data_IF_905100254722
#
_entry.id   IF_905100254722
#
_cell.length_a   1.000
_cell.length_b   1.000
_cell.length_c   1.000
_cell.angle_alpha   90.00
_cell.angle_beta   90.00
_cell.angle_gamma   90.00
#
_symmetry.space_group_name_H-M   'P 1'
#
loop_
_entity.id
_entity.type
_entity.pdbx_description
1 polymer ?
#
# COMPACT_ATOMS: atom_id res chain seq x y z
N UNK A 1 6.28 24.66 -18.14
CA UNK A 1 5.32 25.86 -17.32
C UNK A 1 5.22 25.76 -16.35
N UNK A 2 4.86 26.48 -15.50
CA UNK A 2 4.45 25.89 -13.74
C UNK A 2 3.19 24.94 -13.85
N UNK A 3 3.26 23.82 -12.62
CA UNK A 3 2.27 23.36 -12.18
C UNK A 3 0.98 23.87 -11.62
N UNK A 4 0.20 23.97 -12.28
CA UNK A 4 -1.68 24.02 -12.24
C UNK A 4 -2.22 23.76 -11.24
N UNK A 5 -1.75 24.58 -10.17
CA UNK A 5 -2.39 23.57 -8.47
C UNK A 5 -4.56 23.80 -9.13
N UNK A 6 -4.90 24.40 -10.00
CA UNK A 6 -5.98 24.73 -9.68
C UNK A 6 -6.66 22.87 -10.81
N UNK A 7 -6.03 23.00 -11.66
CA UNK A 7 -6.18 21.77 -12.48
C UNK A 7 -5.72 20.44 -12.51
N UNK A 8 -4.70 20.49 -11.22
CA UNK A 8 -4.37 19.32 -10.64
C UNK A 8 -5.42 18.45 -9.77
N UNK A 9 -6.02 19.82 -9.12
CA UNK A 9 -6.86 19.35 -7.71
C UNK A 9 -8.25 18.74 -8.77
N UNK A 10 -8.41 19.20 -9.98
CA UNK A 10 -9.81 18.64 -10.54
C UNK A 10 -8.99 17.33 -11.13
N UNK A 11 -8.17 17.01 -11.71
CA UNK A 11 -7.45 15.80 -11.78
C UNK A 11 -7.66 14.85 -10.97
N UNK A 12 -7.13 15.22 -9.57
CA UNK A 12 -7.30 14.16 -8.22
C UNK A 12 -8.62 14.03 -7.67
N UNK A 13 -9.50 14.90 -7.84
CA UNK A 13 -11.06 15.00 -8.00
C UNK A 13 -11.74 13.89 -8.86
N UNK A 14 -10.99 14.09 -9.93
CA UNK A 14 -11.90 12.88 -11.24
C UNK A 14 -10.90 11.50 -10.69
N UNK A 15 -10.18 11.52 -10.00
CA UNK A 15 -9.74 10.21 -9.59
C UNK A 15 -10.85 9.36 -8.54
N UNK A 16 -10.99 10.34 -8.14
CA UNK A 16 -12.20 9.93 -6.87
C UNK A 16 -13.22 8.77 -7.52
N UNK A 17 -13.59 9.78 -8.90
CA UNK A 17 -14.91 9.10 -9.63
C UNK A 17 -14.28 7.93 -10.78
N UNK A 18 -13.29 7.73 -10.77
CA UNK A 18 -12.59 6.55 -11.36
C UNK A 18 -12.46 5.05 -10.58
N UNK A 19 -11.57 5.55 -9.35
CA UNK A 19 -11.09 4.58 -8.36
C UNK A 19 -11.91 4.24 -7.34
N UNK A 20 -12.67 3.37 -7.78
CA UNK A 20 -13.87 2.83 -6.52
C UNK A 20 -13.38 2.26 -5.40
N UNK A 21 -11.96 2.00 -5.58
CA UNK A 21 -10.91 1.44 -4.10
C UNK A 21 -10.65 3.51 -3.21
N UNK A 22 -10.84 4.02 -3.67
CA UNK A 22 -10.98 5.35 -3.21
C UNK A 22 -11.64 5.81 -2.29
N UNK A 23 -12.72 4.84 -2.60
CA UNK A 23 -14.39 5.56 -2.26
C UNK A 23 -14.96 4.22 -1.50
N UNK A 24 -14.42 3.02 -0.88
CA UNK A 24 -14.09 2.53 -0.29
C UNK A 24 -14.58 3.13 1.51
N UNK A 25 -15.38 2.46 2.31
CA UNK A 25 -15.62 2.25 3.83
C UNK A 25 -15.64 1.47 4.58
N UNK A 26 -15.30 0.74 5.53
CA UNK A 26 -15.48 0.21 6.58
C UNK A 26 -16.80 0.59 7.20
N UNK A 27 -17.64 -0.42 7.83
CA UNK A 27 -18.61 -0.31 8.40
C UNK A 27 -17.99 -0.74 10.16
N UNK A 28 -18.71 -0.38 11.04
CA UNK A 28 -18.35 -0.83 12.68
C UNK A 28 -18.37 -2.35 12.62
N UNK A 29 -17.74 -2.96 13.24
CA UNK A 29 -17.70 -4.28 13.83
C UNK A 29 -19.41 -4.82 14.01
N UNK A 30 -20.05 -5.49 13.44
CA UNK A 30 -21.00 -5.83 13.91
C UNK A 30 -21.23 -6.66 15.28
N UNK A 31 -22.42 -7.08 15.78
CA UNK A 31 -22.09 -8.38 16.88
C UNK A 31 -21.83 -9.73 16.76
N UNK A 32 -21.43 -10.21 15.18
CA UNK A 32 -20.86 -11.36 14.88
C UNK A 32 -19.64 -11.24 14.80
N UNK A 33 -18.60 -9.95 15.22
CA UNK A 33 -17.37 -9.63 15.08
C UNK A 33 -16.86 -8.99 13.31
N UNK A 34 -17.62 -9.12 12.53
CA UNK A 34 -18.03 -9.27 10.88
C UNK A 34 -17.64 -7.83 11.01
N UNK A 35 -16.97 -6.94 10.15
CA UNK A 35 -16.43 -5.71 9.31
C UNK A 35 -16.74 -5.81 7.69
N UNK A 36 -17.56 -5.28 7.14
CA UNK A 36 -17.95 -4.96 6.04
C UNK A 36 -17.76 -3.79 5.33
N UNK A 37 -17.27 -3.95 3.90
CA UNK A 37 -16.87 -2.86 2.78
C UNK A 37 -17.84 -2.63 2.31
N UNK A 38 -17.68 -1.39 1.54
CA UNK A 38 -18.93 -1.20 0.65
C UNK A 38 -18.23 0.46 -0.38
N UNK A 39 -18.96 0.56 -1.54
CA UNK A 39 -17.98 1.46 -2.42
C UNK A 39 -19.11 2.36 -2.40
N UNK A 40 -18.65 3.98 -1.51
CA UNK A 40 -19.95 5.07 -2.08
C UNK A 40 -20.05 5.32 -3.23
N UNK A 41 -21.10 5.83 -3.47
CA UNK A 41 -21.21 5.85 -5.09
C UNK A 41 -20.69 7.62 -5.78
N UNK A 42 -20.42 8.16 -4.75
CA UNK A 42 -19.37 9.58 -5.14
C UNK A 42 -18.94 10.31 -3.76
N UNK A 43 -17.94 10.71 -3.67
CA UNK A 43 -17.23 11.17 -2.80
C UNK A 43 -16.15 12.43 -3.13
N UNK A 44 -17.17 13.71 -2.95
CA UNK A 44 -16.43 14.65 -3.04
C UNK A 44 -15.91 15.64 -2.07
N UNK A 45 -14.39 15.51 -2.33
CA UNK A 45 -13.19 15.53 -1.77
C UNK A 45 -12.28 17.14 -1.70
N UNK A 46 -12.28 17.59 -0.46
CA UNK A 46 -11.56 19.12 -0.49
C UNK A 46 -10.09 18.14 -0.47
N UNK A 47 -9.34 19.33 -1.96
CA UNK A 47 -8.31 18.13 -1.87
C UNK A 47 -7.42 19.76 -1.49
N UNK A 48 -6.95 19.41 -0.40
CA UNK A 48 -5.94 20.74 0.41
C UNK A 48 -5.05 20.62 -0.08
N UNK A 49 -4.09 22.27 -0.65
CA UNK A 49 -3.06 22.59 -0.67
C UNK A 49 -2.05 23.12 0.54
N UNK A 50 -0.83 22.28 0.62
CA UNK A 50 0.05 22.53 1.59
C UNK A 50 1.37 23.50 1.13
N UNK A 51 1.81 24.42 1.62
CA UNK A 51 2.96 25.26 1.63
C UNK A 51 4.03 24.83 1.88
N UNK A 52 5.18 24.02 1.90
CA UNK A 52 6.01 23.66 2.61
C UNK A 52 7.58 24.61 2.34
N UNK A 53 7.28 25.03 1.02
CA UNK A 53 8.21 26.03 0.17
C UNK A 53 9.01 26.60 0.89
N UNK A 54 8.88 26.84 2.16
CA UNK A 54 9.41 27.89 3.28
C UNK A 54 10.19 27.23 4.21
N UNK A 55 10.56 26.18 4.07
CA UNK A 55 11.10 25.23 5.45
C UNK A 55 11.95 24.74 4.55
N UNK A 56 13.50 23.99 5.45
CA UNK A 56 14.22 22.87 5.15
C UNK A 56 13.45 21.70 4.74
N UNK A 57 14.54 20.77 4.02
CA UNK A 57 13.62 19.84 3.43
C UNK A 57 14.05 18.81 4.62
N UNK A 58 14.46 18.78 5.46
CA UNK A 58 14.12 17.84 6.74
C UNK A 58 13.07 18.37 7.38
N UNK A 59 12.77 19.48 7.65
CA UNK A 59 11.25 19.68 7.97
C UNK A 59 10.63 19.62 7.25
N UNK A 60 10.18 19.55 6.09
CA UNK A 60 9.41 19.42 5.53
C UNK A 60 8.68 17.97 5.27
N UNK A 61 9.91 17.45 5.40
CA UNK A 61 9.82 15.59 5.44
C UNK A 61 9.39 15.41 6.96
N UNK A 62 9.65 16.61 7.97
CA UNK A 62 9.28 15.73 9.34
C UNK A 62 7.58 16.06 9.41
N UNK A 63 7.20 17.18 8.80
CA UNK A 63 5.58 18.08 8.88
C UNK A 63 4.59 16.39 8.29
N UNK A 64 5.50 16.00 6.91
CA UNK A 64 5.62 15.26 5.92
C UNK A 64 4.74 13.61 6.94
N UNK A 65 5.82 13.40 8.08
CA UNK A 65 5.80 12.27 8.53
C UNK A 65 4.98 12.56 9.80
N UNK A 66 4.66 13.49 11.09
CA UNK A 66 3.64 13.80 11.33
C UNK A 66 2.19 13.75 11.16
N UNK A 67 2.14 14.27 9.48
CA UNK A 67 0.48 13.81 9.44
C UNK A 67 0.73 12.31 8.88
N UNK A 68 1.62 11.21 8.61
CA UNK A 68 1.10 9.89 8.45
C UNK A 68 1.38 9.19 9.31
N UNK A 69 1.45 9.95 11.18
CA UNK A 69 0.90 8.93 11.93
C UNK A 69 -0.18 9.09 12.49
N UNK A 70 -1.14 10.10 12.18
CA UNK A 70 -2.15 10.36 12.40
C UNK A 70 -3.04 9.48 12.42
N UNK A 71 -3.71 8.49 12.48
CA UNK A 71 -4.66 7.27 12.18
C UNK A 71 -5.55 7.57 11.35
N UNK A 72 -6.39 6.76 10.76
CA UNK A 72 -7.48 6.08 9.38
C UNK A 72 -8.52 5.97 11.19
N UNK A 73 -9.36 7.08 12.03
CA UNK A 73 -10.31 5.92 13.59
C UNK A 73 -11.11 6.70 13.06
N UNK A 74 -12.16 5.83 12.92
CA UNK A 74 -13.61 5.47 13.16
C UNK A 74 -14.11 4.64 12.06
N UNK A 75 -15.26 5.05 11.55
CA UNK A 75 -16.31 3.65 10.94
C UNK A 75 -16.86 4.78 10.13
N UNK A 76 -17.33 4.20 8.76
CA UNK A 76 -17.91 4.66 7.50
C UNK A 76 -16.52 5.69 7.38
N UNK A 77 -15.75 6.46 7.67
CA UNK A 77 -14.86 7.04 7.35
C UNK A 77 -14.29 6.77 5.79
N UNK A 78 -13.62 7.71 4.97
CA UNK A 78 -12.15 7.79 4.26
C UNK A 78 -11.06 7.29 4.82
N UNK A 79 -10.65 6.58 4.10
CA UNK A 79 -9.77 5.80 4.35
C UNK A 79 -8.20 5.95 3.47
N UNK A 80 -8.21 7.26 2.82
CA UNK A 80 -6.70 7.96 2.15
C UNK A 80 -7.03 9.51 2.62
N UNK A 81 -5.83 10.30 1.90
CA UNK A 81 -5.27 11.33 2.06
C UNK A 81 -4.91 11.75 1.00
N UNK A 82 -5.18 12.83 0.49
CA UNK A 82 -4.16 13.58 -0.78
C UNK A 82 -4.14 15.02 -0.53
N UNK A 83 -2.62 15.11 -0.64
CA UNK A 83 -2.74 16.57 -0.73
C UNK A 83 -1.61 17.03 -1.55
N UNK A 84 -1.71 18.41 -2.29
CA UNK A 84 -0.46 18.91 -2.95
C UNK A 84 0.23 19.82 -2.45
N UNK A 85 1.16 19.71 -2.60
CA UNK A 85 2.76 20.06 -2.17
C UNK A 85 3.12 21.21 -3.03
N UNK A 86 3.50 22.47 -2.11
CA UNK A 86 5.04 22.89 -2.58
C UNK A 86 5.88 22.79 -1.72
N UNK A 87 6.98 22.14 -2.49
CA UNK A 87 8.14 21.91 -0.97
C UNK A 87 9.81 22.37 -1.59
N UNK A 88 10.49 22.82 -0.73
CA UNK A 88 12.11 23.26 -0.62
C UNK A 88 12.55 23.28 -2.00
N UNK A 89 13.71 23.79 -2.40
CA UNK A 89 14.03 23.98 -3.43
C UNK A 89 13.60 24.17 -4.96
N UNK A 90 11.81 24.65 -4.93
CA UNK A 90 11.38 25.11 -6.19
C UNK A 90 10.36 23.43 -6.61
N UNK A 91 10.25 22.48 -5.77
CA UNK A 91 9.68 21.40 -6.51
C UNK A 91 8.25 21.41 -5.92
N UNK A 92 7.22 21.10 -6.72
CA UNK A 92 5.94 20.55 -6.36
C UNK A 92 5.46 18.89 -5.97
N UNK A 93 4.59 18.48 -5.04
CA UNK A 93 4.18 16.89 -5.27
C UNK A 93 2.87 16.83 -4.61
N UNK A 94 3.04 15.51 -4.65
CA UNK A 94 1.69 15.15 -3.92
C UNK A 94 2.09 14.22 -2.52
N UNK A 95 1.46 14.92 -1.62
CA UNK A 95 1.38 13.77 -0.35
C UNK A 95 0.26 12.77 0.08
N UNK A 96 0.33 11.54 -0.34
CA UNK A 96 -0.33 10.29 -0.84
C UNK A 96 -0.64 9.96 0.66
N UNK A 97 -2.10 9.31 1.40
CA UNK A 97 -1.92 8.58 2.43
C UNK A 97 -3.23 7.47 2.23
N UNK A 98 -3.13 5.88 2.09
CA UNK A 98 -3.81 5.09 1.69
C UNK A 98 -3.24 4.03 3.02
N UNK A 99 -4.99 3.64 3.55
CA UNK A 99 -4.70 2.24 4.27
C UNK A 99 -4.66 1.28 3.22
N UNK A 100 -3.88 0.28 3.64
CA UNK A 100 -3.24 -0.70 2.91
C UNK A 100 -4.08 -1.53 2.57
N UNK A 101 -5.57 -1.52 3.08
CA UNK A 101 -6.50 -2.10 2.05
C UNK A 101 -7.52 -1.77 1.42
N UNK A 102 -7.08 -0.68 0.89
CA UNK A 102 -7.82 -0.18 0.13
C UNK A 102 -6.89 -0.12 -1.42
N UNK A 103 -5.52 -0.26 -1.29
CA UNK A 103 -4.18 -0.36 -2.36
C UNK A 103 -3.21 -0.60 -1.99
N UNK A 104 -2.30 -1.14 -2.65
CA UNK A 104 -1.00 -1.67 -2.73
C UNK A 104 -0.20 -0.70 -2.81
N UNK A 105 1.25 -0.73 -3.22
CA UNK A 105 2.25 -0.06 -3.70
C UNK A 105 2.32 0.23 -5.11
N UNK A 106 2.03 -1.02 -5.71
CA UNK A 106 1.38 -0.66 -7.58
C UNK A 106 0.38 -0.23 -7.50
N UNK A 107 -0.72 -0.20 -6.83
CA UNK A 107 -2.21 0.50 -7.05
C UNK A 107 -1.76 1.57 -6.95
N UNK A 108 -1.08 2.02 -5.79
CA UNK A 108 -0.54 3.72 -5.71
C UNK A 108 0.03 4.61 -7.17
N UNK A 109 1.08 3.38 -7.42
CA UNK A 109 2.15 3.92 -8.93
C UNK A 109 0.92 4.17 -9.72
N UNK A 110 0.17 3.57 -10.06
CA UNK A 110 -0.41 3.46 -11.20
C UNK A 110 -1.47 4.42 -10.84
N UNK A 111 -2.44 4.88 -10.12
CA UNK A 111 -3.18 5.95 -9.65
C UNK A 111 -2.13 7.72 -9.96
N UNK A 112 -1.21 7.41 -9.19
CA UNK A 112 -0.35 8.51 -9.40
C UNK A 112 0.11 8.83 -10.93
N UNK A 113 0.25 7.86 -11.69
CA UNK A 113 0.49 7.92 -12.58
C UNK A 113 -1.00 8.58 -13.64
N UNK A 114 -2.25 7.92 -13.39
CA UNK A 114 -3.30 8.29 -13.83
C UNK A 114 -3.80 9.79 -13.85
N UNK A 115 -3.59 10.12 -12.42
CA UNK A 115 -3.46 11.98 -11.90
C UNK A 115 -2.56 12.52 -13.25
N UNK A 116 -1.16 11.68 -13.13
CA UNK A 116 -0.61 13.19 -14.54
C UNK A 116 -0.78 12.61 -16.14
N UNK A 117 -1.24 11.67 -16.13
CA UNK A 117 -2.17 11.46 -17.79
C UNK A 117 -3.04 12.48 -17.82
N UNK A 118 -4.22 12.38 -16.68
CA UNK A 118 -5.35 13.71 -16.81
C UNK A 118 -4.50 14.71 -17.09
N UNK A 119 -4.06 15.33 -15.98
CA UNK A 119 -3.36 16.26 -15.94
C UNK A 119 -2.46 17.28 -17.65
N UNK A 120 -1.72 15.76 -18.38
CA UNK A 120 -1.13 16.32 -19.49
C UNK A 120 -2.59 16.32 -20.30
N UNK A 121 -3.36 15.38 -20.22
CA UNK A 121 -4.56 15.67 -21.50
C UNK A 121 -5.28 16.97 -21.29
N UNK A 122 -5.43 17.60 -20.40
CA UNK A 122 -6.47 18.72 -20.01
C UNK A 122 -5.29 19.95 -20.06
N UNK A 123 -4.35 19.79 -20.50
CA UNK A 123 -3.33 21.12 -20.30
C UNK A 123 -2.50 20.83 -21.28
N UNK A 124 -2.28 19.43 -22.12
CA UNK A 124 -1.66 19.49 -23.31
C UNK A 124 -2.41 19.38 -24.34
N UNK A 125 -3.68 18.40 -23.97
CA UNK A 125 -4.35 17.76 -24.99
C UNK A 125 -3.84 16.47 -25.39
N UNK A 126 -2.74 15.83 -25.03
CA UNK A 126 -2.40 14.32 -24.66
C UNK A 126 -4.13 13.39 -24.75
N UNK A 127 -3.99 12.23 -24.93
CA UNK A 127 -5.11 11.11 -24.99
C UNK A 127 -5.28 11.62 -23.38
N UNK A 128 -7.17 11.23 -23.91
CA UNK A 128 -7.72 10.61 -21.94
C UNK A 128 -7.17 9.38 -21.92
N UNK A 129 -6.71 9.14 -20.69
CA UNK A 129 -6.36 7.65 -20.47
C UNK A 129 -7.19 6.73 -20.06
N UNK A 130 -6.90 5.13 -20.48
CA UNK A 130 -7.97 4.41 -20.53
C UNK A 130 -9.01 4.21 -19.03
N UNK A 131 -10.24 3.90 -19.47
CA UNK A 131 -10.85 3.44 -18.33
C UNK A 131 -10.32 2.38 -17.26
N UNK A 132 -10.42 2.34 -15.52
CA UNK A 132 -10.10 1.83 -14.74
C UNK A 132 -10.96 0.63 -14.71
N UNK A 133 -10.56 -0.84 -14.35
CA UNK A 133 -11.49 -1.47 -14.11
C UNK A 133 -11.90 -1.75 -13.20
N UNK A 134 -13.75 -2.23 -12.71
CA UNK A 134 -14.45 -2.20 -11.82
C UNK A 134 -13.66 -2.84 -10.71
N UNK A 135 -12.95 -1.90 -9.45
CA UNK A 135 -12.90 -3.48 -8.47
C UNK A 135 -14.08 -4.41 -7.74
N UNK A 136 -15.07 -3.76 -7.99
CA UNK A 136 -16.52 -4.63 -7.15
C UNK A 136 -16.81 -5.76 -8.27
N UNK A 137 -16.63 -5.70 -9.62
CA UNK A 137 -16.45 -6.73 -10.07
C UNK A 137 -15.60 -7.70 -10.30
N UNK A 138 -14.33 -7.48 -9.47
CA UNK A 138 -12.86 -8.19 -9.55
C UNK A 138 -13.20 -8.80 -8.23
N UNK A 139 -13.52 -8.20 -7.06
CA UNK A 139 -14.26 -9.11 -5.94
C UNK A 139 -15.16 -10.10 -6.45
N UNK A 140 -16.56 -9.82 -7.08
CA UNK A 140 -16.98 -10.60 -7.27
C UNK A 140 -16.51 -12.01 -7.95
N UNK A 141 -16.11 -11.46 -9.09
CA UNK A 141 -14.95 -12.95 -9.73
C UNK A 141 -14.18 -13.70 -8.07
N UNK A 142 -13.54 -13.10 -7.64
CA UNK A 142 -12.32 -13.90 -6.85
C UNK A 142 -13.80 -14.32 -5.38
N UNK A 143 -14.93 -14.07 -5.71
CA UNK A 143 -15.87 -14.58 -5.07
C UNK A 143 -16.40 -16.08 -5.32
N UNK A 144 -16.35 -15.94 -6.25
CA UNK A 144 -17.44 -16.86 -7.03
C UNK A 144 -15.81 -18.21 -7.28
N UNK A 145 -14.68 -18.09 -7.65
CA UNK A 145 -13.58 -18.46 -7.48
C UNK A 145 -13.20 -19.16 -6.07
N UNK A 146 -13.52 -18.41 -5.43
CA UNK A 146 -13.41 -19.03 -3.72
C UNK A 146 -14.34 -19.97 -3.06
N UNK A 147 -15.59 -19.24 -4.35
CA UNK A 147 -16.93 -20.79 -3.80
C UNK A 147 -16.46 -22.11 -4.87
N UNK A 148 -15.97 -22.48 -6.02
CA UNK A 148 -15.74 -23.08 -6.49
C UNK A 148 -15.06 -24.41 -5.86
N UNK A 149 -15.78 -25.77 -5.37
CA UNK A 149 -15.57 -26.32 -4.56
C UNK A 149 -14.34 -27.30 -4.93
N UNK A 150 -14.59 -27.47 -6.31
CA UNK A 150 -12.86 -27.91 -7.09
C UNK A 150 -11.67 -27.28 -7.50
N UNK A 151 -11.77 -26.15 -7.45
CA UNK A 151 -10.74 -25.22 -7.23
C UNK A 151 -9.75 -25.44 -6.21
N UNK A 152 -10.83 -25.32 -5.01
CA UNK A 152 -10.62 -25.09 -3.41
C UNK A 152 -10.33 -26.70 -3.10
N UNK A 153 -10.55 -27.64 -3.78
CA UNK A 153 -10.47 -29.03 -3.05
C UNK A 153 -8.94 -29.28 -3.81
N UNK A 154 -8.47 -28.93 -5.19
CA UNK A 154 -7.48 -28.94 -5.77
C UNK A 154 -6.20 -28.16 -4.86
N UNK A 155 -6.84 -26.66 -4.68
CA UNK A 155 -5.71 -26.06 -4.05
C UNK A 155 -5.49 -26.54 -2.57
N UNK A 156 -6.68 -27.31 -1.83
CA UNK A 156 -6.36 -27.54 -0.20
C UNK A 156 -5.34 -29.20 -0.47
N UNK A 157 -5.36 -30.07 -1.57
CA UNK A 157 -4.46 -30.98 -1.56
C UNK A 157 -3.42 -30.52 -2.11
N UNK A 158 -3.19 -29.92 -2.89
CA UNK A 158 -1.92 -28.77 -3.15
C UNK A 158 -0.86 -28.47 -1.74
N UNK A 159 -2.06 -28.02 -0.71
CA UNK A 159 -0.81 -27.66 0.22
C UNK A 159 -0.69 -28.29 0.97
N UNK A 160 -2.01 -29.28 1.19
CA UNK A 160 -1.61 -30.58 2.31
C UNK A 160 -0.28 -31.38 2.26
N UNK A 161 -0.07 -31.90 0.59
CA UNK A 161 0.87 -32.61 0.17
C UNK A 161 2.31 -31.51 0.37
N UNK A 162 2.41 -30.26 0.07
CA UNK A 162 3.61 -29.97 0.41
C UNK A 162 3.94 -29.42 1.84
N UNK A 163 2.96 -29.73 2.61
CA UNK A 163 3.03 -29.92 4.37
C UNK A 163 3.28 -31.02 4.74
N UNK A 164 2.79 -31.88 4.05
CA UNK A 164 2.82 -33.74 4.70
C UNK A 164 4.15 -33.78 3.42
N UNK A 165 4.87 -33.24 2.71
CA UNK A 165 6.81 -33.70 2.08
C UNK A 165 7.71 -32.45 3.22
N UNK A 166 6.96 -31.35 3.87
CA UNK A 166 8.03 -30.35 4.05
C UNK A 166 7.74 -30.50 6.07
N UNK A 167 6.99 -31.00 6.18
CA UNK A 167 6.86 -30.92 7.57
C UNK A 167 5.80 -29.45 8.13
N UNK A 168 6.46 -29.41 9.57
CA UNK A 168 5.91 -27.98 10.00
C UNK A 168 6.54 -26.68 9.59
N UNK A 169 5.84 -25.76 9.18
CA UNK A 169 6.70 -24.29 8.48
C UNK A 169 7.96 -24.11 9.82
N UNK A 170 8.94 -24.24 9.32
CA UNK A 170 9.93 -23.46 9.95
C UNK A 170 9.90 -21.71 10.39
N UNK A 171 9.89 -21.66 11.51
CA UNK A 171 9.65 -20.20 11.72
C UNK A 171 11.12 -19.00 11.48
N UNK A 172 11.71 -18.38 10.61
CA UNK A 172 12.72 -18.20 10.44
C UNK A 172 13.34 -17.23 11.59
N UNK A 173 14.85 -17.05 12.11
CA UNK A 173 15.41 -16.76 12.84
C UNK A 173 16.25 -15.35 12.33
N UNK A 174 14.97 -14.35 12.09
CA UNK A 174 15.18 -13.30 12.04
C UNK A 174 15.62 -12.50 13.29
N UNK A 175 16.10 -11.21 13.38
CA UNK A 175 16.42 -10.21 14.58
C UNK A 175 15.11 -10.24 14.93
N UNK A 176 14.89 -10.37 16.93
CA UNK A 176 14.03 -10.39 17.39
C UNK A 176 13.35 -11.78 18.01
N UNK A 177 14.04 -12.75 17.09
CA UNK A 177 13.71 -14.14 18.03
C UNK A 177 14.25 -14.50 19.47
N UNK A 178 14.78 -13.29 19.93
CA UNK A 178 15.46 -13.49 21.07
C UNK A 178 14.14 -13.28 22.41
N UNK A 179 13.74 -12.33 21.73
CA UNK A 179 12.94 -11.17 22.43
C UNK A 179 11.01 -12.08 22.54
N UNK A 180 10.46 -13.04 21.45
CA UNK A 180 10.06 -14.00 20.85
C UNK A 180 10.30 -15.02 21.85
N UNK A 181 11.73 -16.10 22.26
CA UNK A 181 11.95 -16.77 22.94
C UNK A 181 11.83 -16.67 24.71
N UNK A 182 12.11 -15.52 24.65
CA UNK A 182 12.06 -15.31 26.10
C UNK A 182 10.70 -14.87 26.59
N UNK A 183 9.91 -14.44 25.36
CA UNK A 183 8.20 -14.46 25.80
C UNK A 183 7.39 -15.98 25.86
N UNK A 184 8.39 -17.05 24.70
CA UNK A 184 7.79 -18.70 25.20
C UNK A 184 7.90 -19.05 26.24
N UNK A 185 9.00 -18.43 26.51
CA UNK A 185 9.60 -18.61 28.30
C UNK A 185 9.03 -18.48 28.98
N UNK A 186 8.47 -17.01 29.41
CA UNK A 186 8.00 -16.40 30.57
C UNK A 186 6.24 -16.72 30.27
N UNK A 187 5.82 -17.17 29.63
CA UNK A 187 4.36 -17.76 29.30
C UNK A 187 4.74 -18.97 29.15
N UNK A 188 5.12 -19.89 29.39
CA UNK A 188 5.37 -21.58 29.05
C UNK A 188 5.20 -21.92 28.25
N UNK A 189 4.70 -20.83 26.79
CA UNK A 189 4.08 -21.27 25.82
C UNK A 189 4.47 -21.32 24.56
N UNK A 190 5.20 -22.57 23.79
CA UNK A 190 6.26 -22.72 22.88
C UNK A 190 5.80 -22.43 21.50
N UNK A 191 3.87 -21.94 21.75
CA UNK A 191 2.90 -22.16 20.43
C UNK A 191 3.30 -20.68 20.11
N UNK A 192 3.40 -19.91 20.73
CA UNK A 192 3.59 -18.31 20.89
C UNK A 192 4.30 -17.93 19.18
N UNK A 193 3.54 -16.78 18.30
CA UNK A 193 3.89 -16.30 17.23
C UNK A 193 4.26 -15.31 17.68
N UNK A 194 5.35 -14.47 16.60
CA UNK A 194 5.70 -12.99 17.14
C UNK A 194 4.37 -11.64 16.78
N UNK A 195 3.16 -12.31 16.27
CA UNK A 195 2.02 -11.96 15.42
C UNK A 195 1.17 -11.85 16.65
N UNK A 196 0.86 -13.24 17.63
CA UNK A 196 0.30 -12.92 18.92
C UNK A 196 0.58 -12.22 20.04
N UNK A 197 1.79 -11.26 19.95
CA UNK A 197 2.59 -10.40 20.70
C UNK A 197 1.36 -8.79 20.38
N UNK A 198 1.07 -8.35 21.56
CA UNK A 198 0.74 -7.08 21.76
C UNK A 198 1.76 -5.83 21.03
N UNK A 199 1.39 -5.38 20.10
CA UNK A 199 2.16 -4.38 19.36
C UNK A 199 1.65 -3.03 20.10
N UNK A 200 2.48 -2.84 21.29
CA UNK A 200 2.50 -1.62 22.13
C UNK A 200 2.80 -0.53 21.12
N UNK A 201 4.12 -1.01 20.32
CA UNK A 201 5.37 0.07 19.50
C UNK A 201 4.76 0.64 18.30
N UNK A 202 4.18 1.25 17.57
CA UNK A 202 3.94 1.23 15.92
C UNK A 202 5.46 1.93 15.47
N UNK A 203 5.86 2.28 15.84
CA UNK A 203 7.40 3.00 15.71
C UNK A 203 8.21 2.01 14.82
N UNK A 204 8.51 2.77 13.64
CA UNK A 204 8.74 2.04 12.19
C UNK A 204 10.38 2.91 12.14
N UNK A 205 11.54 2.36 12.48
CA UNK A 205 12.57 2.52 11.50
C UNK A 205 12.86 2.09 10.51
N UNK A 206 13.29 3.08 9.45
CA UNK A 206 13.51 2.82 7.93
C UNK A 206 14.74 3.11 8.17
N UNK A 207 15.53 1.77 7.50
CA UNK A 207 17.10 2.83 6.95
C UNK A 207 16.94 2.41 5.50
N UNK A 208 17.79 3.55 4.79
CA UNK A 208 17.89 3.43 3.06
C UNK A 208 19.42 2.71 3.08
N UNK A 209 19.91 2.31 2.37
CA UNK A 209 20.81 1.78 1.69
C UNK A 209 20.86 2.00 0.49
N UNK A 210 22.17 3.13 -0.27
CA UNK A 210 22.30 2.95 -1.85
C UNK A 210 23.15 2.17 -2.16
N UNK A 211 23.15 1.74 -3.38
CA UNK A 211 24.29 0.84 -4.29
C UNK A 211 24.42 1.86 -5.61
N UNK A 212 25.75 2.13 -5.13
CA UNK A 212 26.27 2.71 -6.71
C UNK A 212 26.31 1.78 -7.95
N UNK A 213 26.38 2.28 -9.25
CA UNK A 213 25.76 2.48 -10.50
C UNK A 213 27.15 0.93 -10.77
N UNK A 214 28.09 1.06 -10.35
CA UNK A 214 28.76 -0.74 -10.93
C UNK A 214 28.37 -1.92 -10.01
N UNK A 215 28.35 -1.94 -8.63
CA UNK A 215 28.01 -2.67 -7.90
C UNK A 215 26.27 -3.47 -8.05
N UNK A 216 25.86 -2.40 -8.72
CA UNK A 216 24.10 -2.44 -9.12
C UNK A 216 24.10 -3.06 -10.48
N UNK A 217 24.97 -2.91 -11.22
CA UNK A 217 25.06 -3.49 -12.48
C UNK A 217 25.80 -5.05 -12.43
N UNK A 218 26.93 -5.18 -11.52
CA UNK A 218 26.89 -6.36 -11.09
C UNK A 218 26.02 -7.41 -10.76
N UNK A 219 24.92 -7.12 -9.80
CA UNK A 219 24.22 -7.50 -9.29
C UNK A 219 22.75 -7.98 -10.26
N UNK A 220 22.48 -7.20 -11.15
CA UNK A 220 21.60 -7.22 -12.63
C UNK A 220 21.80 -7.75 -13.46
N UNK A 221 23.57 -7.79 -13.93
CA UNK A 221 24.24 -9.03 -14.62
C UNK A 221 23.87 -10.19 -14.06
N UNK A 222 23.92 -10.64 -12.79
CA UNK A 222 24.08 -11.83 -11.95
C UNK A 222 22.82 -12.50 -11.99
N UNK A 223 22.12 -11.51 -11.84
CA UNK A 223 20.56 -11.89 -11.97
C UNK A 223 19.61 -12.59 -13.53
N UNK A 224 20.39 -11.85 -14.12
CA UNK A 224 20.23 -11.81 -16.40
C UNK A 224 20.91 -13.53 -16.30
N UNK A 225 21.98 -13.79 -15.89
CA UNK A 225 22.98 -14.72 -15.99
C UNK A 225 22.17 -16.03 -15.17
N UNK A 226 22.02 -16.07 -14.31
CA UNK A 226 21.53 -16.81 -13.49
C UNK A 226 19.88 -17.15 -13.99
N UNK A 227 19.41 -16.12 -14.48
CA UNK A 227 17.63 -16.64 -14.41
C UNK A 227 16.75 -16.35 -13.25
N UNK A 228 17.07 -15.75 -12.83
CA UNK A 228 16.79 -14.67 -11.50
C UNK A 228 16.06 -13.61 -11.16
N UNK A 229 14.75 -13.49 -10.73
CA UNK A 229 14.88 -11.68 -10.14
C UNK A 229 15.64 -10.59 -9.33
N UNK A 230 15.88 -9.80 -9.25
CA UNK A 230 16.46 -8.74 -8.38
C UNK A 230 15.86 -9.71 -7.32
N UNK A 231 14.31 -9.28 -6.90
CA UNK A 231 13.41 -9.35 -5.76
C UNK A 231 13.79 -10.86 -5.14
N UNK A 232 13.81 -11.62 -5.58
CA UNK A 232 14.37 -13.42 -5.35
C UNK A 232 15.88 -13.16 -4.72
N UNK A 233 16.54 -12.54 -5.14
CA UNK A 233 18.19 -13.11 -4.62
C UNK A 233 18.46 -11.76 -3.67
N UNK A 234 17.48 -10.48 -3.43
CA UNK A 234 17.64 -9.43 -2.02
C UNK A 234 16.23 -10.70 -0.97
N UNK A 235 15.66 -11.49 -1.17
CA UNK A 235 14.80 -12.19 -0.43
C UNK A 235 15.69 -13.06 -0.06
#
# INVERSE_FOLDING_TARGET
APLDFGLLKKCIQLEYERYECLRIRFTKVDLNGEVRQYVVSHDDRDIDYENLSWLSGDDAYHRMEEWSRIPFDGDNIPMNVIKMLSLPGGYNGLYIKIDHRLMDSCGAIVMVNDIMELYCHYKFGTPYPEDMASFTDMVERDLKKSTDEKRVSKDRMYWQNVLEENGEPIYSDIQGQRILQESRRLHNDKSLRAADQEINDLSVATKNYHLDAEPTQNLLDFCMNNHISMTNLIL
#
